data_IF_599966722960
#
_entry.id   IF_599966722960
#
_cell.length_a   1.000
_cell.length_b   1.000
_cell.length_c   1.000
_cell.angle_alpha   90.00
_cell.angle_beta   90.00
_cell.angle_gamma   90.00
#
_symmetry.space_group_name_H-M   'P 1'
#
loop_
_entity.id
_entity.type
_entity.pdbx_description
1 polymer ?
#
# COMPACT_ATOMS: atom_id res chain seq x y z
N UNK A 1 -13.74 8.26 5.78
CA UNK A 1 -12.32 7.19 6.02
C UNK A 1 -12.20 6.03 5.03
N UNK A 2 -11.19 5.44 5.05
CA UNK A 2 -10.68 4.28 3.79
C UNK A 2 -11.83 3.58 2.94
N UNK A 3 -12.53 2.91 3.93
CA UNK A 3 -14.02 2.27 3.94
C UNK A 3 -15.39 3.48 2.57
N UNK A 4 -14.94 4.35 2.64
CA UNK A 4 -15.44 5.31 1.86
C UNK A 4 -15.19 4.98 0.47
N UNK A 5 -13.68 4.99 0.26
CA UNK A 5 -13.19 4.63 -0.94
C UNK A 5 -12.98 3.42 -1.54
N UNK A 6 -12.45 2.46 -0.31
CA UNK A 6 -12.34 1.16 -0.92
C UNK A 6 -13.54 0.00 -0.70
N UNK A 7 -14.65 0.43 -1.43
CA UNK A 7 -15.77 -0.20 -1.53
C UNK A 7 -16.07 -1.02 -2.61
N UNK A 8 -16.72 -2.00 -3.30
CA UNK A 8 -17.67 -2.25 -3.77
C UNK A 8 -18.07 -1.48 -5.02
N UNK A 9 -18.82 -0.40 -4.40
CA UNK A 9 -19.17 0.40 -5.88
C UNK A 9 -18.16 0.96 -6.47
N UNK A 10 -17.41 1.09 -5.73
CA UNK A 10 -16.13 2.07 -6.51
C UNK A 10 -15.48 0.95 -7.13
N UNK A 11 -15.41 0.02 -6.80
CA UNK A 11 -14.44 -1.55 -7.69
C UNK A 11 -15.36 -1.77 -8.88
N UNK A 12 -16.92 -1.69 -8.58
CA UNK A 12 -17.41 -1.67 -9.77
C UNK A 12 -17.22 -0.84 -10.93
N UNK A 13 -17.47 0.35 -10.34
CA UNK A 13 -17.26 1.48 -11.31
C UNK A 13 -16.01 1.43 -12.27
N UNK A 14 -14.80 1.27 -11.45
CA UNK A 14 -13.57 1.44 -11.78
C UNK A 14 -13.43 0.09 -13.02
N UNK A 15 -13.71 -1.04 -12.62
CA UNK A 15 -14.10 -2.03 -13.48
C UNK A 15 -14.76 -1.73 -15.02
N UNK A 16 -15.88 -1.41 -14.69
CA UNK A 16 -16.68 -1.27 -15.85
C UNK A 16 -15.80 -0.40 -16.95
N UNK A 17 -15.56 0.74 -16.52
CA UNK A 17 -15.08 2.18 -16.97
C UNK A 17 -13.40 1.41 -17.64
N UNK A 18 -13.02 0.41 -16.69
CA UNK A 18 -11.73 -0.16 -17.49
C UNK A 18 -12.03 -0.93 -18.42
N UNK A 19 -12.82 -1.91 -18.31
CA UNK A 19 -13.19 -2.71 -19.42
C UNK A 19 -13.87 -1.85 -20.77
N UNK A 20 -14.78 -0.85 -20.63
CA UNK A 20 -14.80 0.02 -21.58
C UNK A 20 -13.99 0.50 -22.27
N UNK A 21 -13.27 1.18 -21.83
CA UNK A 21 -11.84 1.83 -22.36
C UNK A 21 -11.21 0.57 -22.94
N UNK A 22 -10.58 -0.24 -22.20
CA UNK A 22 -9.60 -0.78 -23.08
C UNK A 22 -10.70 -1.60 -24.53
N UNK A 23 -12.49 -2.27 -24.13
CA UNK A 23 -12.56 -2.31 -25.32
C UNK A 23 -12.64 -1.26 -26.53
N UNK A 24 -12.74 -0.16 -26.65
CA UNK A 24 -12.97 1.42 -26.94
C UNK A 24 -11.52 1.26 -27.92
N UNK A 25 -10.32 0.93 -26.93
CA UNK A 25 -8.72 0.93 -27.93
C UNK A 25 -8.86 -0.46 -28.76
N UNK A 26 -9.37 -1.36 -27.98
CA UNK A 26 -9.59 -2.65 -28.63
C UNK A 26 -11.03 -3.91 -29.03
N UNK A 27 -11.33 -3.36 -29.73
CA UNK A 27 -13.35 -4.08 -29.70
C UNK A 27 -13.03 -5.30 -29.28
N UNK A 28 -11.99 -6.48 -29.93
CA UNK A 28 -11.82 -7.81 -29.66
C UNK A 28 -11.26 -7.83 -28.28
N UNK A 29 -11.16 -6.98 -26.94
CA UNK A 29 -10.80 -7.44 -25.86
C UNK A 29 -12.13 -7.88 -25.48
N UNK A 30 -11.79 -8.95 -24.56
CA UNK A 30 -13.70 -9.72 -23.99
C UNK A 30 -14.04 -8.54 -23.05
N UNK A 31 -15.78 -8.68 -23.32
CA UNK A 31 -16.68 -7.79 -22.32
C UNK A 31 -16.65 -8.77 -21.18
N UNK A 32 -15.48 -8.43 -20.52
CA UNK A 32 -15.64 -9.47 -18.27
C UNK A 32 -17.08 -8.81 -17.75
N UNK A 33 -17.75 -9.47 -17.31
CA UNK A 33 -19.10 -9.11 -16.32
C UNK A 33 -18.28 -8.88 -14.89
N UNK A 34 -18.83 -7.90 -14.08
CA UNK A 34 -18.63 -7.38 -12.49
C UNK A 34 -18.92 -8.77 -12.10
N UNK A 35 -18.16 -9.76 -11.09
CA UNK A 35 -18.58 -10.50 -10.26
C UNK A 35 -18.14 -10.04 -8.75
N UNK A 36 -19.03 -9.96 -8.35
CA UNK A 36 -18.60 -9.42 -6.95
C UNK A 36 -17.74 -10.33 -5.63
N UNK A 37 -18.16 -11.87 -6.17
CA UNK A 37 -17.34 -12.93 -5.02
C UNK A 37 -15.69 -13.12 -5.83
N UNK A 38 -15.41 -12.70 -6.55
CA UNK A 38 -13.85 -12.60 -7.44
C UNK A 38 -12.93 -11.49 -6.28
N UNK A 39 -13.84 -10.59 -5.94
CA UNK A 39 -13.19 -9.56 -4.79
C UNK A 39 -13.09 -9.83 -3.14
N UNK A 40 -11.96 -9.62 -2.67
CA UNK A 40 -12.39 -9.47 -1.17
C UNK A 40 -11.85 -7.81 -0.55
N UNK A 41 -12.51 -7.37 -0.24
CA UNK A 41 -12.27 -6.31 0.36
C UNK A 41 -12.05 -6.68 2.05
N UNK A 42 -10.51 -6.17 2.60
CA UNK A 42 -10.15 -6.94 3.97
C UNK A 42 -10.00 -5.08 4.84
N UNK A 43 -11.07 -4.96 5.45
CA UNK A 43 -11.07 -3.48 6.49
C UNK A 43 -10.25 -3.61 7.76
N UNK A 44 -9.90 -4.87 7.87
CA UNK A 44 -9.18 -5.42 9.28
C UNK A 44 -7.87 -4.89 9.04
N UNK A 45 -7.14 -4.23 8.19
CA UNK A 45 -5.65 -3.46 8.06
C UNK A 45 -5.65 -2.43 7.79
N UNK A 46 -6.43 -1.82 7.91
CA UNK A 46 -6.49 -0.41 7.98
C UNK A 46 -5.78 0.42 9.15
N UNK A 47 -5.81 0.23 10.06
CA UNK A 47 -5.08 0.47 11.40
C UNK A 47 -5.98 1.86 11.92
N UNK A 48 -5.54 2.90 12.35
CA UNK A 48 -6.19 4.08 13.42
C UNK A 48 -6.32 4.87 12.16
N UNK A 49 -5.89 5.09 11.30
CA UNK A 49 -5.96 6.22 9.87
C UNK A 49 -4.53 6.36 8.82
N UNK A 50 -5.15 7.33 7.56
CA UNK A 50 -4.30 7.43 6.80
C UNK A 50 -2.09 7.71 7.67
N UNK A 51 -1.97 7.34 6.98
CA UNK A 51 -0.36 7.38 7.75
C UNK A 51 -0.36 7.02 9.20
N UNK A 52 -1.34 6.90 9.53
CA UNK A 52 -0.52 5.78 11.08
C UNK A 52 -0.12 4.25 10.94
N UNK A 53 0.78 4.33 11.54
CA UNK A 53 1.65 2.64 11.40
C UNK A 53 0.67 2.13 12.06
N UNK A 54 0.55 0.70 11.62
CA UNK A 54 0.64 -0.52 12.60
C UNK A 54 1.62 -1.16 13.02
N UNK A 55 1.80 -1.91 14.10
CA UNK A 55 2.95 -2.89 14.69
C UNK A 55 2.81 -4.28 13.58
N UNK A 56 1.73 -4.56 13.03
CA UNK A 56 2.48 -5.73 12.14
C UNK A 56 2.87 -4.87 10.54
N UNK A 57 1.93 -4.15 10.53
CA UNK A 57 2.70 -3.22 9.30
C UNK A 57 4.45 -2.83 9.30
N UNK A 58 4.48 -2.26 10.49
CA UNK A 58 6.00 -2.55 10.46
C UNK A 58 6.71 -3.80 10.89
N UNK A 59 6.31 -4.69 11.34
CA UNK A 59 7.24 -6.21 11.30
C UNK A 59 6.91 -6.98 9.84
N UNK A 60 6.03 -6.39 9.02
CA UNK A 60 6.40 -6.53 7.29
C UNK A 60 6.95 -6.14 6.92
N UNK A 61 7.34 -4.51 7.10
CA UNK A 61 8.45 -4.09 6.53
C UNK A 61 9.42 -4.46 6.54
N UNK A 62 10.11 -4.65 8.42
CA UNK A 62 11.18 -4.80 8.60
C UNK A 62 11.95 -6.54 7.77
N UNK A 63 10.61 -7.53 8.08
CA UNK A 63 10.59 -8.89 6.94
C UNK A 63 10.92 -8.61 5.84
N UNK A 64 10.20 -7.86 5.05
CA UNK A 64 10.33 -8.03 3.65
C UNK A 64 12.10 -7.65 3.42
N UNK A 65 12.23 -6.05 4.03
CA UNK A 65 13.84 -5.68 4.07
C UNK A 65 14.68 -6.78 4.01
N UNK A 66 14.50 -7.63 5.23
CA UNK A 66 15.50 -8.53 5.88
C UNK A 66 15.56 -9.22 4.89
N UNK A 67 14.83 -10.16 4.17
CA UNK A 67 14.80 -11.19 3.52
C UNK A 67 15.16 -11.22 2.06
N UNK A 68 14.42 -10.05 1.26
CA UNK A 68 14.67 -9.95 0.09
C UNK A 68 14.98 -7.99 -0.80
N UNK A 69 15.84 -7.39 0.34
CA UNK A 69 16.01 -6.11 0.32
C UNK A 69 15.02 -5.73 -0.90
N UNK A 70 13.70 -5.77 -0.15
CA UNK A 70 12.40 -4.57 -0.83
C UNK A 70 11.54 -3.84 0.23
N UNK A 71 11.60 -2.65 -0.42
CA UNK A 71 11.34 -1.41 0.74
C UNK A 71 9.73 -1.75 0.11
N UNK A 72 9.03 -1.21 1.62
CA UNK A 72 7.65 -0.87 1.91
C UNK A 72 7.47 0.15 2.52
N UNK A 73 6.19 1.11 2.26
CA UNK A 73 5.94 2.29 3.24
C UNK A 73 5.15 1.95 4.50
N UNK A 74 4.87 2.03 5.51
CA UNK A 74 4.17 2.27 6.25
C UNK A 74 2.69 2.62 6.00
N UNK A 75 2.31 3.49 5.30
CA UNK A 75 1.36 4.00 5.05
C UNK A 75 -0.28 3.28 3.94
N UNK A 76 0.65 2.53 3.20
CA UNK A 76 -0.23 1.86 2.53
C UNK A 76 0.26 0.00 2.19
N UNK A 77 1.64 -0.02 1.78
CA UNK A 77 2.50 -1.25 1.19
C UNK A 77 2.81 -2.33 2.61
N UNK A 78 3.42 -1.79 3.91
CA UNK A 78 3.27 -2.19 4.58
C UNK A 78 2.15 -3.26 5.42
N UNK A 79 0.93 -2.61 5.23
CA UNK A 79 -0.71 -2.81 5.80
C UNK A 79 -1.24 -4.30 4.65
N UNK A 80 -0.57 -3.57 3.39
CA UNK A 80 -1.11 -4.84 2.58
C UNK A 80 -0.16 -6.58 2.73
N UNK A 81 0.92 -5.72 2.92
CA UNK A 81 1.89 -7.06 2.96
C UNK A 81 1.54 -7.63 4.46
N UNK A 82 1.74 -7.33 5.56
CA UNK A 82 1.04 -8.04 7.07
C UNK A 82 -0.40 -8.43 6.48
N UNK A 83 -1.44 -8.26 5.55
CA UNK A 83 -2.29 -9.18 5.23
C UNK A 83 -1.91 -10.07 5.00
N UNK A 84 -1.19 -10.00 3.78
CA UNK A 84 -0.46 -11.46 2.80
C UNK A 84 0.26 -12.32 4.09
N UNK A 85 1.08 -11.99 4.80
CA UNK A 85 1.65 -12.94 5.67
C UNK A 85 0.67 -13.29 7.12
N UNK A 86 -0.35 -12.76 7.39
CA UNK A 86 -1.56 -13.55 8.04
C UNK A 86 -1.86 -14.61 7.48
N UNK A 87 -2.55 -14.45 5.94
CA UNK A 87 -3.19 -15.30 4.96
C UNK A 87 -1.73 -16.69 5.16
N UNK A 88 -0.61 -16.12 4.88
CA UNK A 88 0.48 -17.49 4.91
C UNK A 88 0.19 -18.08 5.93
N UNK A 89 0.25 -17.77 6.97
CA UNK A 89 0.93 -17.90 8.55
C UNK A 89 -0.44 -18.75 8.36
N UNK A 90 -1.66 -18.16 8.33
CA UNK A 90 -3.18 -19.40 8.28
C UNK A 90 -2.96 -20.51 7.35
N UNK A 91 -1.87 -20.97 7.14
CA UNK A 91 -1.82 -21.71 5.70
C UNK A 91 -3.17 -21.57 4.24
N UNK A 92 -3.95 -20.25 4.97
CA UNK A 92 -4.92 -19.85 3.05
C UNK A 92 -4.11 -19.58 1.97
N UNK A 93 -3.04 -19.61 1.83
CA UNK A 93 -1.95 -19.78 0.64
C UNK A 93 -1.37 -20.94 -0.26
N UNK A 94 -1.62 -21.80 0.84
CA UNK A 94 -1.52 -23.33 -0.02
C UNK A 94 -1.51 -23.54 -1.51
N UNK A 95 -0.86 -23.48 -2.09
CA UNK A 95 -0.97 -24.38 -3.36
C UNK A 95 -1.31 -23.37 -4.40
N UNK A 96 -1.33 -22.00 -3.88
CA UNK A 96 -1.50 -20.59 -4.85
C UNK A 96 -0.36 -19.99 -5.12
N UNK A 97 -0.43 -19.76 -6.05
CA UNK A 97 0.37 -18.51 -7.04
C UNK A 97 -0.54 -17.13 -6.55
N UNK A 98 0.51 -16.78 -5.62
CA UNK A 98 0.11 -14.92 -5.47
C UNK A 98 0.81 -14.20 -5.85
N UNK A 99 0.28 -12.65 -5.87
CA UNK A 99 0.64 -12.07 -6.53
C UNK A 99 0.58 -11.14 -5.28
N UNK A 100 1.25 -9.83 -4.91
CA UNK A 100 1.90 -8.72 -4.48
C UNK A 100 1.99 -7.77 -5.19
N UNK A 101 1.18 -6.43 -5.35
CA UNK A 101 1.13 -5.59 -5.96
C UNK A 101 1.79 -4.62 -5.26
N UNK A 102 3.22 -4.29 -4.99
CA UNK A 102 4.01 -3.37 -4.65
C UNK A 102 3.56 -1.77 -5.98
N UNK A 103 2.83 -1.07 -4.57
CA UNK A 103 2.26 0.93 -5.50
C UNK A 103 3.76 1.62 -4.51
N UNK A 104 4.35 1.21 -3.96
CA UNK A 104 5.80 2.54 -3.94
C UNK A 104 6.58 2.94 -4.91
N UNK A 105 6.70 4.09 -5.07
CA UNK A 105 7.84 4.66 -5.33
C UNK A 105 9.00 4.18 -4.80
N UNK A 106 9.83 3.42 -5.60
CA UNK A 106 11.26 2.95 -4.67
C UNK A 106 12.47 3.60 -5.02
N UNK A 107 12.33 4.91 -6.12
CA UNK A 107 13.39 5.91 -6.61
C UNK A 107 13.81 6.28 -5.18
N UNK A 108 15.32 6.38 -5.01
CA UNK A 108 16.05 6.78 -4.14
C UNK A 108 16.49 8.23 -4.35
N UNK A 109 16.04 9.12 -3.78
CA UNK A 109 16.83 11.04 -3.95
C UNK A 109 17.94 11.16 -2.84
N UNK A 110 18.24 9.72 -2.01
CA UNK A 110 19.05 10.36 -0.89
C UNK A 110 20.01 11.02 -1.53
N UNK A 111 20.87 10.71 -2.92
CA UNK A 111 21.56 11.45 -3.31
C UNK A 111 21.43 13.19 -3.83
N UNK A 112 20.12 12.94 -3.99
CA UNK A 112 19.98 14.63 -4.77
C UNK A 112 19.40 15.39 -3.65
N UNK A 113 19.04 14.99 -1.89
CA UNK A 113 19.04 15.77 -0.79
C UNK A 113 19.95 16.00 -0.11
N UNK A 114 21.36 15.29 -0.47
CA UNK A 114 22.39 15.23 0.78
C UNK A 114 22.81 17.00 0.67
N UNK A 115 22.50 17.54 -0.18
CA UNK A 115 22.73 19.15 0.37
C UNK A 115 22.01 20.08 0.49
N UNK A 116 20.48 19.14 1.17
CA UNK A 116 19.71 20.29 1.30
C UNK A 116 19.12 20.58 2.96
N UNK A 117 19.39 21.50 3.13
CA UNK A 117 19.56 21.94 4.95
C UNK A 117 17.57 22.18 4.82
N UNK A 118 17.66 21.33 6.18
CA UNK A 118 16.12 21.57 6.13
C UNK A 118 15.64 22.89 6.66
N UNK A 119 16.33 23.32 7.41
CA UNK A 119 15.95 25.25 8.06
C UNK A 119 15.92 26.03 7.35
N UNK A 120 16.28 25.63 5.89
CA UNK A 120 15.70 26.66 4.44
C UNK A 120 14.50 26.38 4.09
N UNK A 121 13.36 25.37 4.84
CA UNK A 121 12.17 25.31 4.86
C UNK A 121 11.36 26.16 6.08
N UNK A 122 10.29 26.70 5.53
CA UNK A 122 9.10 27.18 6.72
C UNK A 122 9.16 26.71 8.04
N UNK A 123 9.61 27.45 9.21
CA UNK A 123 9.52 26.88 10.22
C UNK A 123 8.60 26.04 10.70
N UNK A 124 7.24 25.70 9.96
CA UNK A 124 6.21 24.92 10.19
C UNK A 124 6.37 23.72 10.20
N UNK A 125 7.44 23.30 8.92
CA UNK A 125 8.14 22.25 9.05
C UNK A 125 9.23 21.35 9.46
N UNK A 126 9.99 22.11 10.79
CA UNK A 126 11.27 21.69 11.25
C UNK A 126 10.83 20.60 12.03
N UNK A 127 9.89 20.41 12.50
CA UNK A 127 8.99 19.63 13.40
C UNK A 127 9.33 18.07 13.03
N UNK A 128 8.61 18.12 11.55
CA UNK A 128 9.10 16.75 10.65
C UNK A 128 10.50 16.15 11.09
N UNK A 129 11.31 16.68 11.53
CA UNK A 129 13.11 16.49 11.13
C UNK A 129 13.44 16.74 12.82
N UNK A 130 13.07 17.09 13.86
CA UNK A 130 13.63 17.72 15.20
C UNK A 130 12.31 16.69 16.35
N UNK A 131 11.18 16.74 15.83
CA UNK A 131 10.06 15.63 16.78
C UNK A 131 9.69 14.31 16.11
N UNK A 132 9.66 13.31 17.21
CA UNK A 132 8.54 12.07 16.64
C UNK A 132 7.36 12.37 16.48
N UNK A 133 6.76 11.56 15.31
CA UNK A 133 5.53 12.47 14.74
C UNK A 133 4.83 11.27 15.17
N UNK A 134 5.20 10.20 15.66
CA UNK A 134 4.51 9.08 15.82
C UNK A 134 5.54 8.21 16.46
N UNK A 135 5.14 7.01 17.36
CA UNK A 135 5.68 6.22 18.60
C UNK A 135 6.76 5.19 17.43
N UNK A 136 5.66 4.90 16.40
CA UNK A 136 6.42 3.47 15.75
C UNK A 136 7.47 4.26 14.22
N UNK A 137 7.32 5.33 14.58
CA UNK A 137 8.50 6.04 14.01
C UNK A 137 10.04 5.61 14.00
N UNK A 138 10.15 5.21 15.18
CA UNK A 138 11.49 4.91 15.35
C UNK A 138 12.27 3.40 15.21
N UNK A 139 11.01 2.84 14.32
CA UNK A 139 11.33 0.89 13.79
C UNK A 139 11.13 1.13 12.06
N UNK A 140 11.02 2.70 11.52
CA UNK A 140 11.26 2.75 10.29
C UNK A 140 12.47 3.24 9.57
#
# INVERSE_FOLDING_TARGET
>A
MPSETANFETIKDLFTETVSFLRFLDPAFPNFQFQKDEFKIRNKFFGEGYAHFTEEGMEAINLLKELEDIRLDGTYTGKTFAALIKDAKSGGLKNKKILFWNTLNARDFSKEILSVDYHQLPKAFHRYFEEEVQELDKYY
#
